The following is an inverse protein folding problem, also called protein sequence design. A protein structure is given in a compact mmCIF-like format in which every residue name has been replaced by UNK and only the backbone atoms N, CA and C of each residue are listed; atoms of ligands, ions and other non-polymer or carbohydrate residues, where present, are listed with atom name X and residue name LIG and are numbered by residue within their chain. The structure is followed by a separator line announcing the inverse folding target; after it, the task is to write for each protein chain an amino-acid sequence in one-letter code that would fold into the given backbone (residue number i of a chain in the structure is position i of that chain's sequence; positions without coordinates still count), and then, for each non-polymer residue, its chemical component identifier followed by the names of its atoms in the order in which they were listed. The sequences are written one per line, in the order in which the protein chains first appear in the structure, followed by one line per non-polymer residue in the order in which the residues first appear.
data_IF_952711665638
#
_entry.id   IF_952711665638
#
_cell.length_a   1.000
_cell.length_b   1.000
_cell.length_c   1.000
_cell.angle_alpha   90.00
_cell.angle_beta   90.00
_cell.angle_gamma   90.00
#
_symmetry.space_group_name_H-M   'P 1'
#
loop_
_entity.id
_entity.type
_entity.pdbx_description
1 polymer ?
#
# COMPACT_ATOMS: atom_id res chain seq x y z
N UNK A 1 -1.60 18.43 -13.09
CA UNK A 1 -1.28 17.27 -12.65
C UNK A 1 -2.26 16.35 -13.56
N UNK A 2 -1.65 15.21 -14.04
CA UNK A 2 -2.88 14.44 -15.41
C UNK A 2 -4.01 13.98 -14.20
N UNK A 3 -4.94 13.94 -14.67
CA UNK A 3 -6.34 14.11 -14.27
C UNK A 3 -6.20 12.10 -13.81
N UNK A 4 -5.42 11.35 -14.66
CA UNK A 4 -5.53 9.80 -13.75
C UNK A 4 -5.19 9.63 -12.54
N UNK A 5 -3.33 10.70 -13.04
CA UNK A 5 -2.76 10.54 -11.88
C UNK A 5 -2.93 11.27 -10.30
N UNK A 6 -3.94 12.09 -10.25
CA UNK A 6 -4.32 12.17 -9.33
C UNK A 6 -5.90 11.29 -8.83
N UNK A 7 -6.55 10.67 -9.68
CA UNK A 7 -7.38 9.24 -9.65
C UNK A 7 -6.39 8.23 -8.72
N UNK A 8 -5.27 8.19 -9.60
CA UNK A 8 -5.02 7.07 -8.19
C UNK A 8 -4.67 7.24 -7.65
N UNK A 9 -3.37 8.29 -7.08
CA UNK A 9 -3.23 9.04 -5.85
C UNK A 9 -4.20 8.88 -4.49
N UNK A 10 -5.91 9.70 -5.44
CA UNK A 10 -7.06 9.04 -4.19
C UNK A 10 -7.15 7.82 -4.29
N UNK A 11 -7.19 7.12 -5.11
CA UNK A 11 -7.26 5.42 -4.78
C UNK A 11 -6.28 5.18 -4.07
N UNK A 12 -4.49 5.14 -3.73
CA UNK A 12 -3.71 4.76 -2.56
C UNK A 12 -4.47 5.25 -1.37
N UNK A 13 -4.76 6.51 -1.32
CA UNK A 13 -5.24 7.18 -0.03
C UNK A 13 -6.27 6.79 0.46
N UNK A 14 -6.98 6.14 -0.43
CA UNK A 14 -8.48 5.37 0.37
C UNK A 14 -8.17 4.31 1.05
N UNK A 15 -7.03 3.35 -0.40
CA UNK A 15 -6.84 2.09 0.37
C UNK A 15 -6.15 1.81 2.03
N UNK A 16 -5.27 3.34 2.46
CA UNK A 16 -4.25 3.38 3.30
C UNK A 16 -5.30 3.86 4.62
N UNK A 17 -6.55 4.36 4.24
CA UNK A 17 -7.30 4.75 4.92
C UNK A 17 -8.73 3.11 5.27
N UNK A 18 -8.66 2.68 4.53
CA UNK A 18 -9.32 1.37 4.70
C UNK A 18 -8.37 0.40 5.40
N UNK A 19 -7.19 0.50 5.56
CA UNK A 19 -5.83 -0.32 6.21
C UNK A 19 -6.04 0.11 7.39
N UNK A 20 -5.99 1.26 7.81
CA UNK A 20 -6.32 1.64 9.06
C UNK A 20 -7.45 1.55 9.85
N UNK A 21 -8.67 1.60 9.22
CA UNK A 21 -10.04 1.33 9.72
C UNK A 21 -10.35 -0.07 10.02
N UNK A 22 -9.19 -1.23 9.40
CA UNK A 22 -9.31 -2.33 9.64
C UNK A 22 -8.49 -2.84 11.10
N UNK A 23 -7.48 -1.94 11.44
CA UNK A 23 -6.61 -1.86 12.54
C UNK A 23 -7.73 -1.18 13.52
N UNK A 24 -7.97 -0.25 13.04
CA UNK A 24 -8.99 0.73 14.34
C UNK A 24 -9.28 -0.49 15.42
N UNK A 25 -9.24 -0.53 16.15
CA UNK A 25 -9.69 -0.56 18.37
C UNK A 25 -9.50 -2.17 18.17
N UNK A 26 -8.21 -2.40 17.30
CA UNK A 26 -7.61 -3.88 17.61
C UNK A 26 -5.55 -3.77 18.46
N UNK A 27 -5.48 -4.35 19.42
CA UNK A 27 -3.91 -4.46 19.63
C UNK A 27 -3.42 -4.31 18.34
N UNK A 28 -2.48 -3.30 18.11
CA UNK A 28 -1.24 -3.02 17.36
C UNK A 28 -0.02 -4.21 17.20
N UNK A 29 -0.53 -5.50 17.48
CA UNK A 29 0.70 -6.50 17.38
C UNK A 29 0.87 -7.53 16.25
N UNK A 30 1.85 -7.68 15.82
CA UNK A 30 2.11 -8.95 14.89
C UNK A 30 0.77 -9.94 15.18
N UNK A 31 1.33 -10.50 16.52
CA UNK A 31 0.47 -11.87 16.49
C UNK A 31 -0.88 -12.00 16.28
N UNK A 32 -2.28 -10.78 16.59
CA UNK A 32 -3.09 -10.59 16.34
C UNK A 32 -3.40 -10.06 14.85
N UNK A 33 -2.32 -10.15 13.87
CA UNK A 33 -2.25 -9.53 12.34
C UNK A 33 -2.06 -11.08 11.75
N UNK A 34 -1.25 -11.79 12.53
CA UNK A 34 -1.11 -13.45 12.23
C UNK A 34 -1.87 -14.60 12.29
N UNK A 35 -2.44 -14.32 13.20
CA UNK A 35 -3.75 -15.19 13.21
C UNK A 35 -5.01 -14.61 12.71
N UNK A 36 -5.46 -13.21 12.18
CA UNK A 36 -6.54 -13.02 12.12
C UNK A 36 -6.31 -13.44 10.30
N UNK A 37 -6.74 -14.13 9.85
CA UNK A 37 -7.23 -14.56 8.37
C UNK A 37 -7.89 -13.38 7.55
N UNK A 38 -9.11 -13.10 7.86
CA UNK A 38 -9.62 -12.02 7.17
C UNK A 38 -9.16 -10.94 7.21
N UNK A 39 -8.59 -9.98 8.59
CA UNK A 39 -7.63 -9.24 8.08
C UNK A 39 -6.46 -9.33 7.28
N UNK A 40 -6.02 -10.42 6.71
CA UNK A 40 -4.51 -10.75 6.30
C UNK A 40 -5.13 -10.33 4.92
N UNK A 41 -6.18 -11.07 4.64
CA UNK A 41 -6.83 -11.09 3.22
C UNK A 41 -7.39 -10.01 2.68
N UNK A 42 -7.74 -8.85 3.41
CA UNK A 42 -8.10 -7.62 3.58
C UNK A 42 -7.24 -6.58 3.13
N UNK A 43 -6.12 -7.06 4.24
CA UNK A 43 -4.61 -6.36 4.24
C UNK A 43 -3.85 -6.28 2.51
N UNK A 44 -4.22 -8.08 2.44
CA UNK A 44 -3.46 -7.96 1.01
C UNK A 44 -3.96 -7.46 0.28
N UNK A 45 -5.42 -7.65 -0.17
CA UNK A 45 -6.21 -6.78 -1.15
C UNK A 45 -5.57 -5.38 -1.48
N UNK A 46 -5.29 -4.72 -0.13
CA UNK A 46 -5.79 -3.38 -0.33
C UNK A 46 -3.82 -3.00 -0.69
N UNK A 47 -3.38 -3.39 -0.04
CA UNK A 47 -1.90 -3.55 -0.79
C UNK A 47 -1.80 -4.14 -2.11
N UNK A 48 -2.56 -5.07 -2.60
CA UNK A 48 -2.50 -5.16 -4.09
C UNK A 48 -3.35 -4.00 -5.03
N UNK A 49 -4.09 -3.15 -4.27
CA UNK A 49 -4.77 -1.66 -4.85
C UNK A 49 -3.75 -0.83 -5.00
N UNK A 50 -2.92 -1.04 -4.09
CA UNK A 50 -1.34 0.28 -3.59
C UNK A 50 -0.66 0.12 -5.05
N UNK A 51 -0.39 -1.18 -5.26
CA UNK A 51 0.94 -1.55 -5.72
C UNK A 51 0.24 -1.47 -7.41
N UNK A 52 -0.88 -1.29 -8.05
CA UNK A 52 -1.42 -1.52 -9.04
C UNK A 52 -1.34 0.23 -9.04
N UNK A 53 -2.11 1.35 -7.90
CA UNK A 53 -2.18 2.20 -8.61
C UNK A 53 -0.68 2.91 -8.58
N UNK A 54 -0.10 2.97 -7.73
CA UNK A 54 1.23 2.79 -8.09
C UNK A 54 1.78 2.73 -9.13
N UNK A 55 2.25 1.39 -9.65
CA UNK A 55 2.68 1.17 -10.80
C UNK A 55 2.41 2.13 -12.17
N UNK A 56 0.80 2.34 -12.06
CA UNK A 56 0.54 2.92 -13.22
C UNK A 56 0.25 4.59 -13.48
N UNK A 57 0.71 5.04 -12.17
CA UNK A 57 1.20 6.44 -12.25
C UNK A 57 2.71 6.29 -12.34
N UNK A 58 3.78 5.84 -12.11
CA UNK A 58 5.09 5.57 -12.34
C UNK A 58 4.99 5.14 -14.26
N UNK A 59 4.39 4.51 -14.67
CA UNK A 59 3.98 4.61 -16.63
C UNK A 59 3.71 6.00 -16.51
N UNK A 60 2.88 6.12 -16.55
CA UNK A 60 1.98 7.67 -17.08
C UNK A 60 3.68 8.77 -16.75
N UNK A 61 3.94 8.62 -15.73
CA UNK A 61 4.83 9.85 -15.43
C UNK A 61 6.57 9.35 -14.41
N UNK A 62 7.22 9.10 -14.77
CA UNK A 62 8.74 8.19 -14.16
C UNK A 62 9.54 9.41 -12.83
N UNK A 63 9.04 10.25 -13.04
CA UNK A 63 9.11 11.29 -11.85
C UNK A 63 8.46 10.88 -10.27
N UNK A 64 7.44 10.11 -10.81
CA UNK A 64 6.93 10.21 -9.35
C UNK A 64 7.29 8.97 -8.74
N UNK A 65 8.48 8.12 -9.65
CA UNK A 65 9.13 6.98 -8.26
C UNK A 65 10.09 8.05 -7.99
N UNK A 66 10.36 8.94 -7.58
CA UNK A 66 11.30 9.63 -6.63
C UNK A 66 10.52 10.29 -5.98
N UNK A 67 9.13 10.76 -5.94
CA UNK A 67 8.42 11.40 -5.30
C UNK A 67 7.81 10.62 -4.34
N UNK A 68 7.80 9.60 -4.28
CA UNK A 68 7.03 8.14 -3.64
C UNK A 68 8.10 7.62 -2.90
N UNK A 69 8.21 7.54 -1.78
CA UNK A 69 9.21 6.95 -1.04
C UNK A 69 9.11 5.20 -0.83
N UNK A 70 9.89 4.64 -1.32
CA UNK A 70 9.80 2.69 -2.09
C UNK A 70 8.99 2.61 -2.82
N UNK A 71 8.35 3.29 -3.57
CA UNK A 71 7.93 2.93 -4.92
C UNK A 71 7.69 1.82 -5.58
N UNK A 72 9.03 1.59 -5.95
CA UNK A 72 9.43 0.22 -6.58
C UNK A 72 9.29 -0.60 -5.24
N UNK A 73 9.37 -0.46 -3.93
CA UNK A 73 9.43 -2.15 -3.17
C UNK A 73 7.70 -2.06 -3.31
N UNK A 74 6.62 -1.35 -3.16
CA UNK A 74 5.51 -1.07 -3.39
C UNK A 74 4.80 -2.03 -4.25
N UNK A 75 5.65 -1.96 -6.22
CA UNK A 75 4.80 -1.95 -6.69
C UNK A 75 5.53 -3.96 -6.62
N UNK A 76 6.61 -4.24 -5.94
CA UNK A 76 7.47 -5.39 -6.11
C UNK A 76 6.26 -6.22 -5.40
N UNK A 77 6.10 -5.54 -4.46
CA UNK A 77 4.84 -6.57 -3.56
C UNK A 77 3.61 -6.78 -4.25
N UNK A 78 3.43 -5.65 -4.88
CA UNK A 78 1.91 -6.00 -5.60
C UNK A 78 2.18 -7.35 -6.30
N UNK A 79 3.99 -7.58 -7.31
CA UNK A 79 3.40 -8.37 -7.96
C UNK A 79 3.95 -9.78 -6.99
N UNK A 80 4.18 -10.13 -6.01
CA UNK A 80 4.45 -11.37 -4.93
C UNK A 80 3.10 -11.26 -4.07
N UNK A 81 1.78 -10.55 -4.22
CA UNK A 81 0.93 -10.78 -3.88
C UNK A 81 0.03 -11.30 -5.33
N UNK A 82 -0.03 -11.09 -6.55
CA UNK A 82 -0.51 -11.71 -7.72
C UNK A 82 0.04 -13.30 -7.65
N UNK A 83 1.37 -12.95 -7.68
CA UNK A 83 2.14 -14.50 -8.45
C UNK A 83 2.35 -15.45 -7.32
N UNK A 84 3.18 -14.90 -6.00
CA UNK A 84 3.67 -16.22 -5.28
C UNK A 84 3.24 -16.86 -4.02
N UNK A 85 1.62 -17.20 -4.28
CA UNK A 85 0.46 -17.61 -3.28
C UNK A 85 1.16 -17.82 -1.85
N UNK A 86 2.28 -18.52 -1.80
CA UNK A 86 2.81 -19.28 -0.80
C UNK A 86 3.79 -18.38 0.13
N UNK A 87 4.74 -16.98 -0.78
CA UNK A 87 6.14 -16.79 -0.69
C UNK A 87 5.59 -15.24 -0.07
N UNK A 88 4.70 -14.97 0.02
CA UNK A 88 4.79 -13.83 1.26
C UNK A 88 4.64 -13.61 2.86
N UNK A 89 5.36 -13.56 3.31
CA UNK A 89 5.65 -13.94 4.74
C UNK A 89 5.00 -13.33 5.58
N UNK A 90 4.17 -12.99 6.24
CA UNK A 90 3.40 -12.29 7.32
C UNK A 90 4.03 -11.40 7.77
N UNK A 91 5.46 -11.58 7.87
CA UNK A 91 6.42 -10.83 8.59
C UNK A 91 6.72 -9.61 7.71
N UNK A 92 7.03 -9.66 6.42
CA UNK A 92 6.97 -8.76 5.29
C UNK A 92 5.94 -7.95 5.16
N UNK A 93 4.70 -8.26 5.57
CA UNK A 93 3.90 -7.65 5.02
C UNK A 93 3.55 -7.06 6.21
N UNK A 94 3.50 -7.37 7.41
CA UNK A 94 3.92 -6.29 8.97
C UNK A 94 4.89 -5.62 9.12
N UNK A 95 5.40 -5.58 8.66
CA UNK A 95 6.82 -4.51 7.97
C UNK A 95 6.54 -3.67 7.04
N UNK A 96 5.78 -3.89 6.32
CA UNK A 96 5.39 -2.86 5.68
C UNK A 96 4.10 -1.85 5.98
N UNK A 97 3.51 -2.28 6.91
CA UNK A 97 2.00 -1.71 7.11
C UNK A 97 2.83 -0.36 8.93
N UNK A 98 4.25 -1.46 9.01
CA UNK A 98 4.71 -0.91 10.15
C UNK A 98 5.85 0.53 9.68
N UNK A 99 6.45 0.16 8.37
CA UNK A 99 7.34 1.14 8.56
C UNK A 99 7.49 1.78 7.06
N UNK A 100 6.47 1.24 6.01
CA UNK A 100 6.45 1.91 4.77
C UNK A 100 4.77 2.79 4.27
N UNK A 101 3.81 1.95 5.33
CA UNK A 101 2.77 2.71 4.95
C UNK A 101 2.64 4.09 5.58
N UNK A 102 3.35 4.53 6.58
CA UNK A 102 2.89 6.07 7.01
C UNK A 102 3.59 7.07 5.97
N UNK A 103 4.79 6.30 5.50
CA UNK A 103 5.61 7.23 4.64
C UNK A 103 4.88 7.48 3.17
N UNK A 104 4.07 6.47 2.80
CA UNK A 104 3.60 6.31 2.03
C UNK A 104 2.01 7.31 1.70
N UNK A 105 1.40 7.53 3.05
CA UNK A 105 0.58 8.10 3.96
C UNK A 105 0.77 9.45 3.04
N UNK A 106 2.28 10.13 4.01
CA UNK A 106 2.97 11.21 3.73
C UNK A 106 3.13 11.78 2.74
N UNK A 107 3.77 10.79 1.80
CA UNK A 107 3.77 11.32 0.07
C UNK A 107 2.42 11.72 -0.42
N UNK A 108 2.00 10.39 -0.68
CA UNK A 108 0.43 10.74 -1.03
C UNK A 108 -0.42 12.05 -0.75
N UNK A 109 -0.56 12.65 0.40
CA UNK A 109 -1.30 13.22 1.42
C UNK A 109 -0.86 14.96 0.96
N UNK A 110 1.01 15.07 0.34
CA UNK A 110 1.54 15.89 0.19
C UNK A 110 1.47 16.60 -1.76
N UNK A 111 1.18 15.21 -1.88
CA UNK A 111 0.95 15.11 -3.68
C UNK A 111 -0.41 15.34 -3.85
N UNK A 112 -1.47 15.54 -3.18
CA UNK A 112 -2.77 15.90 -3.58
C UNK A 112 -3.36 16.89 -3.06
N UNK A 113 -2.36 17.72 -2.34
CA UNK A 113 -2.73 18.44 -1.96
C UNK A 113 -2.33 19.88 -2.48
N UNK A 114 -1.80 19.81 -3.45
CA UNK A 114 -1.19 20.95 -5.03
C UNK A 114 -2.59 21.32 -4.98
#
# INVERSE_FOLDING_TARGET
MDDRIGKWLFDVQTSISDIESYLEGREFKFEGYQKDKMLKRAIERELEIIGEAVNRIIKIDSSYSDKIRGAQNIVGLRNQVIHAYDNISDENIWAIIVNHLPKLKEDVDRLLKV
#
